data_IF_737429235031
#
_entry.id   IF_737429235031
#
_cell.length_a   1.000
_cell.length_b   1.000
_cell.length_c   1.000
_cell.angle_alpha   90.00
_cell.angle_beta   90.00
_cell.angle_gamma   90.00
#
_symmetry.space_group_name_H-M   'P 1'
#
loop_
_entity.id
_entity.type
_entity.pdbx_description
1 polymer ?
#
# COMPACT_ATOMS: atom_id res chain seq x y z
N UNK A 1 -87.09 1.44 -14.82
CA UNK A 1 -86.22 2.38 -15.53
C UNK A 1 -85.02 2.12 -14.30
N UNK A 2 -83.90 1.25 -14.79
CA UNK A 2 -82.57 1.59 -14.54
C UNK A 2 -82.29 1.33 -12.96
N UNK A 3 -81.73 0.29 -12.72
CA UNK A 3 -80.11 -0.47 -12.89
C UNK A 3 -79.59 0.16 -11.52
N UNK A 4 -78.48 -1.21 -11.17
CA UNK A 4 -77.51 -1.17 -10.05
C UNK A 4 -77.77 -0.88 -8.50
N UNK A 5 -77.47 -1.84 -7.35
CA UNK A 5 -76.28 -2.73 -7.52
C UNK A 5 -75.30 -2.72 -7.15
N UNK A 6 -75.04 -3.04 -5.69
CA UNK A 6 -73.72 -2.66 -4.95
C UNK A 6 -73.76 -2.31 -3.45
N UNK A 7 -73.88 -2.96 -2.24
CA UNK A 7 -73.38 -3.74 -1.50
C UNK A 7 -71.78 -3.43 -0.85
N UNK A 8 -71.66 -2.88 0.39
CA UNK A 8 -71.08 -3.45 0.81
C UNK A 8 -69.27 -3.22 0.98
N UNK A 9 -68.76 -2.73 2.01
CA UNK A 9 -67.55 -2.73 2.42
C UNK A 9 -66.98 -1.57 3.46
N UNK A 10 -67.59 -0.84 4.28
CA UNK A 10 -66.66 0.09 5.17
C UNK A 10 -65.37 -0.87 5.89
N UNK A 11 -64.20 -0.51 6.32
CA UNK A 11 -63.44 -0.94 6.75
C UNK A 11 -62.35 -1.65 6.20
N UNK A 12 -60.82 -1.73 6.09
CA UNK A 12 -59.78 -2.13 6.08
C UNK A 12 -58.60 -2.13 5.08
N UNK A 13 -58.14 -1.00 4.76
CA UNK A 13 -56.92 -1.01 4.16
C UNK A 13 -56.18 0.14 4.70
N UNK A 14 -55.94 0.66 5.62
CA UNK A 14 -54.71 1.47 6.07
C UNK A 14 -53.86 0.39 6.70
N UNK A 15 -53.03 0.09 6.03
CA UNK A 15 -52.45 -1.40 7.08
C UNK A 15 -51.45 -1.89 5.77
N UNK A 16 -51.06 -1.85 4.67
CA UNK A 16 -50.17 -2.40 3.68
C UNK A 16 -49.29 -1.73 2.95
N UNK A 17 -49.07 -0.49 3.14
CA UNK A 17 -47.88 0.56 2.62
C UNK A 17 -47.17 0.70 3.48
N UNK A 18 -46.92 0.79 4.59
CA UNK A 18 -45.88 0.33 5.51
C UNK A 18 -44.82 -0.87 5.58
N UNK A 19 -45.18 -2.32 5.14
CA UNK A 19 -44.49 -2.96 4.92
C UNK A 19 -43.22 -3.51 3.77
N UNK A 20 -43.61 -2.45 2.95
CA UNK A 20 -42.86 -2.82 1.92
C UNK A 20 -41.18 -2.15 1.83
N UNK A 21 -41.13 -0.98 2.42
CA UNK A 21 -40.06 -0.48 2.71
C UNK A 21 -39.03 -0.74 4.16
N UNK A 22 -39.26 -1.89 4.61
CA UNK A 22 -38.30 -2.03 5.84
C UNK A 22 -37.93 -3.69 5.82
N UNK A 23 -37.27 -3.79 4.80
CA UNK A 23 -36.38 -4.84 4.34
C UNK A 23 -34.44 -4.03 4.41
N UNK A 24 -34.92 -2.87 4.59
CA UNK A 24 -33.17 -2.31 4.88
C UNK A 24 -32.67 -2.81 6.33
N UNK A 25 -31.71 -3.10 6.95
CA UNK A 25 -30.79 -4.06 7.50
C UNK A 25 -31.40 -4.75 8.47
N UNK A 26 -31.43 -5.70 8.00
CA UNK A 26 -30.91 -6.89 8.05
C UNK A 26 -29.39 -6.63 8.18
N UNK A 27 -29.00 -6.62 9.25
CA UNK A 27 -27.21 -6.67 10.01
C UNK A 27 -26.71 -7.50 9.30
N UNK A 28 -26.18 -8.26 7.85
CA UNK A 28 -25.84 -9.79 7.83
C UNK A 28 -24.39 -9.39 8.29
N UNK A 29 -24.25 -10.69 9.46
CA UNK A 29 -23.24 -10.42 9.59
C UNK A 29 -22.64 -11.75 8.51
N UNK A 30 -21.17 -10.38 8.08
CA UNK A 30 -20.78 -10.79 6.60
C UNK A 30 -20.34 -11.95 6.54
N UNK A 31 -20.40 -12.88 6.08
CA UNK A 31 -20.23 -14.08 5.86
C UNK A 31 -18.76 -14.44 5.26
N UNK A 32 -17.98 -14.99 6.29
CA UNK A 32 -16.33 -15.41 5.86
C UNK A 32 -16.46 -15.99 4.96
N UNK A 33 -15.53 -15.85 3.56
CA UNK A 33 -15.58 -15.69 2.39
C UNK A 33 -14.05 -16.38 2.35
N UNK A 34 -13.80 -17.55 1.78
CA UNK A 34 -12.84 -18.27 1.91
C UNK A 34 -11.85 -17.96 0.48
N UNK A 35 -10.67 -17.43 0.71
CA UNK A 35 -10.32 -16.70 -0.86
C UNK A 35 -8.78 -18.25 -1.41
N UNK A 36 -9.31 -19.09 -0.83
CA UNK A 36 -8.06 -19.92 -1.13
C UNK A 36 -7.94 -20.66 -2.54
N UNK A 37 -9.79 -20.54 -3.09
CA UNK A 37 -9.63 -21.09 -4.54
C UNK A 37 -9.35 -19.75 -5.46
N UNK A 38 -9.74 -18.40 -5.15
CA UNK A 38 -9.02 -17.79 -5.81
C UNK A 38 -7.33 -17.55 -5.65
N UNK A 39 -6.70 -17.60 -4.99
CA UNK A 39 -5.53 -17.80 -4.55
C UNK A 39 -4.30 -18.68 -5.63
N UNK A 40 -5.24 -19.77 -5.88
CA UNK A 40 -4.86 -20.82 -6.28
C UNK A 40 -5.27 -20.33 -7.86
N UNK A 41 -6.34 -20.14 -8.30
CA UNK A 41 -6.33 -19.73 -9.76
C UNK A 41 -5.67 -18.91 -10.09
N UNK A 42 -5.14 -17.66 -9.43
CA UNK A 42 -5.02 -16.14 -9.49
C UNK A 42 -3.36 -16.56 -10.67
N UNK A 43 -2.89 -16.07 -11.58
CA UNK A 43 -2.02 -15.85 -12.56
C UNK A 43 -0.69 -15.15 -12.12
N UNK A 44 -0.29 -16.08 -11.10
CA UNK A 44 1.02 -15.45 -10.30
C UNK A 44 2.36 -15.79 -11.31
N UNK A 45 2.98 -14.95 -11.19
CA UNK A 45 4.79 -14.67 -11.57
C UNK A 45 5.06 -16.07 -10.66
N UNK A 46 5.55 -17.37 -11.42
CA UNK A 46 6.34 -18.26 -11.23
C UNK A 46 7.86 -18.17 -9.86
N UNK A 47 8.02 -16.90 -10.07
CA UNK A 47 8.74 -16.53 -9.12
C UNK A 47 8.70 -16.50 -7.60
N UNK A 48 7.29 -15.99 -7.28
CA UNK A 48 6.46 -16.52 -5.86
C UNK A 48 5.93 -17.35 -5.02
N UNK A 49 6.24 -17.72 -4.27
CA UNK A 49 6.74 -19.11 -3.48
C UNK A 49 5.18 -18.74 -3.02
N UNK A 50 4.26 -20.22 -2.74
CA UNK A 50 2.99 -20.12 -2.23
C UNK A 50 3.27 -21.14 -1.35
N UNK A 51 3.22 -21.06 0.09
CA UNK A 51 2.98 -22.13 0.89
C UNK A 51 1.61 -22.46 2.01
N UNK A 52 1.01 -23.30 1.30
CA UNK A 52 -0.75 -23.38 2.25
C UNK A 52 -0.63 -23.95 3.66
N UNK A 53 -1.38 -23.08 4.03
CA UNK A 53 -1.39 -23.52 6.09
C UNK A 53 -2.49 -23.64 6.04
N UNK A 54 -3.30 -24.16 7.34
CA UNK A 54 -4.90 -23.99 7.46
C UNK A 54 -5.55 -23.54 7.02
N UNK A 55 -5.18 -21.87 7.53
CA UNK A 55 -5.81 -20.93 7.76
C UNK A 55 -5.74 -19.39 7.07
N UNK A 56 -4.15 -19.61 6.20
CA UNK A 56 -3.11 -18.51 6.19
C UNK A 56 -2.83 -19.20 4.29
N UNK A 57 -2.16 -18.34 3.90
CA UNK A 57 -0.97 -18.65 2.69
C UNK A 57 0.23 -18.12 3.02
N UNK A 58 1.45 -18.54 3.26
CA UNK A 58 2.45 -17.69 3.00
C UNK A 58 2.86 -17.44 1.61
N UNK A 59 3.00 -16.36 1.32
CA UNK A 59 3.63 -15.72 0.26
C UNK A 59 5.04 -14.96 0.20
N UNK A 60 6.12 -15.44 -0.73
CA UNK A 60 7.37 -15.13 -0.68
C UNK A 60 7.67 -14.31 -2.55
N UNK A 61 7.10 -13.30 -2.55
CA UNK A 61 7.55 -13.13 -3.79
C UNK A 61 9.03 -12.29 -3.85
N UNK A 62 9.86 -12.43 -4.94
CA UNK A 62 10.90 -12.01 -4.96
C UNK A 62 11.45 -10.31 -5.17
N UNK A 63 10.17 -9.66 -5.30
CA UNK A 63 9.30 -8.13 -5.37
C UNK A 63 9.96 -7.68 -7.30
N UNK A 64 10.09 -8.95 -7.46
CA UNK A 64 10.28 -8.41 -9.45
C UNK A 64 9.21 -8.89 -9.88
N UNK A 65 8.48 -7.73 -11.09
CA UNK A 65 7.59 -8.04 -12.00
C UNK A 65 7.88 -8.67 -12.93
N UNK A 66 7.15 -9.77 -13.60
CA UNK A 66 7.35 -10.56 -14.43
C UNK A 66 6.51 -9.62 -16.05
N UNK A 67 6.67 -8.37 -15.65
CA UNK A 67 6.65 -7.14 -17.19
C UNK A 67 7.74 -6.24 -17.18
N UNK A 68 7.89 -5.84 -18.53
CA UNK A 68 9.00 -5.12 -18.75
C UNK A 68 8.84 -4.29 -17.68
N UNK A 69 10.02 -3.62 -17.53
CA UNK A 69 10.19 -2.47 -16.18
C UNK A 69 10.89 -1.10 -17.46
N UNK A 70 10.50 0.02 -17.07
CA UNK A 70 11.56 0.92 -18.10
C UNK A 70 13.26 0.84 -17.48
N UNK A 71 13.82 1.40 -18.67
CA UNK A 71 15.58 1.21 -18.53
C UNK A 71 16.38 2.03 -17.05
N UNK A 72 15.51 2.90 -16.90
CA UNK A 72 16.17 4.20 -16.56
C UNK A 72 14.80 4.86 -15.57
N UNK A 73 15.01 5.25 -14.55
CA UNK A 73 14.37 5.87 -13.47
C UNK A 73 14.97 7.55 -12.95
N UNK A 74 14.14 8.13 -12.95
CA UNK A 74 14.73 9.70 -11.95
C UNK A 74 14.45 8.80 -10.73
N UNK A 75 15.74 9.15 -10.00
CA UNK A 75 15.93 8.92 -8.38
C UNK A 75 16.61 10.28 -7.47
N UNK A 76 16.17 10.61 -6.37
CA UNK A 76 16.74 11.62 -5.71
C UNK A 76 18.27 11.60 -5.88
N UNK A 77 19.08 12.78 -5.81
CA UNK A 77 20.11 12.98 -5.76
C UNK A 77 20.68 12.63 -4.72
N UNK A 78 20.41 12.66 -3.14
CA UNK A 78 21.07 12.12 -2.47
C UNK A 78 19.70 11.14 -1.62
N UNK A 79 20.29 10.49 -0.46
CA UNK A 79 18.73 10.19 0.95
C UNK A 79 18.74 11.00 1.26
N UNK A 80 19.20 12.57 1.43
CA UNK A 80 18.48 13.16 2.27
C UNK A 80 17.09 13.81 1.88
N UNK A 81 17.31 13.32 0.69
CA UNK A 81 15.98 14.15 -0.74
C UNK A 81 14.64 12.45 -0.54
N UNK A 82 13.62 12.94 0.80
CA UNK A 82 13.22 12.11 0.72
C UNK A 82 11.69 11.84 -0.29
N UNK A 83 11.30 13.18 -0.65
CA UNK A 83 10.72 13.09 -2.26
C UNK A 83 10.99 14.49 -3.06
N UNK A 84 11.85 13.54 -4.05
CA UNK A 84 12.45 14.54 -4.79
C UNK A 84 10.93 14.84 -6.38
N UNK A 85 11.94 16.07 -6.34
CA UNK A 85 11.53 16.88 -7.98
C UNK A 85 12.34 16.33 -9.28
N UNK A 86 11.98 17.20 -10.27
CA UNK A 86 12.60 17.48 -11.54
C UNK A 86 14.27 18.16 -11.43
N UNK A 87 14.31 19.02 -10.26
CA UNK A 87 15.64 19.57 -9.84
C UNK A 87 16.25 18.88 -9.01
N UNK A 88 16.05 18.02 -7.82
CA UNK A 88 16.74 17.32 -7.00
C UNK A 88 16.92 15.68 -6.93
N UNK A 89 16.80 15.29 -8.83
CA UNK A 89 16.87 14.33 -9.34
C UNK A 89 17.74 14.26 -10.03
N UNK A 90 18.63 12.63 -10.24
CA UNK A 90 19.40 12.13 -11.33
C UNK A 90 18.64 11.03 -12.25
N UNK A 91 18.96 10.76 -13.17
CA UNK A 91 18.80 9.59 -13.66
C UNK A 91 20.28 8.18 -13.68
N UNK A 92 19.15 6.85 -13.36
CA UNK A 92 19.98 5.85 -12.95
C UNK A 92 19.64 5.15 -13.67
N UNK A 93 20.46 3.68 -14.18
CA UNK A 93 19.99 2.19 -15.13
C UNK A 93 18.54 1.80 -14.04
N UNK A 94 17.64 0.90 -14.34
CA UNK A 94 17.12 0.32 -13.29
C UNK A 94 17.72 -0.44 -12.37
N UNK A 95 18.04 0.66 -10.77
CA UNK A 95 18.28 -0.29 -9.66
C UNK A 95 17.74 -1.39 -9.31
N UNK A 96 16.16 -1.95 -9.48
CA UNK A 96 15.66 -3.18 -9.24
C UNK A 96 16.53 -4.25 -8.93
N UNK A 97 16.67 -4.44 -7.36
CA UNK A 97 16.72 -6.05 -7.14
C UNK A 97 15.99 -7.12 -6.42
N UNK A 98 16.70 -8.21 -6.95
CA UNK A 98 15.25 -8.85 -5.94
C UNK A 98 15.53 -9.15 -4.56
N UNK A 99 14.07 -9.18 -3.58
CA UNK A 99 14.04 -9.04 -1.82
C UNK A 99 13.86 -9.88 -1.52
N UNK A 100 14.01 -10.29 -0.35
CA UNK A 100 13.29 -11.61 0.77
C UNK A 100 12.07 -11.40 0.80
N UNK A 101 11.30 -11.27 0.39
CA UNK A 101 9.88 -11.48 1.06
C UNK A 101 9.25 -12.29 1.66
N UNK A 102 8.37 -12.04 2.84
CA UNK A 102 7.90 -13.29 3.39
C UNK A 102 6.44 -12.75 4.20
N UNK A 103 5.38 -13.29 3.50
CA UNK A 103 4.36 -12.27 4.31
C UNK A 103 3.06 -13.87 4.75
N UNK A 104 2.45 -13.52 5.38
CA UNK A 104 1.68 -14.65 6.00
C UNK A 104 -0.05 -14.04 5.80
N UNK A 105 -0.76 -14.49 4.91
CA UNK A 105 -1.81 -13.93 4.51
C UNK A 105 -3.20 -14.83 4.59
N UNK A 106 -4.20 -14.36 5.49
CA UNK A 106 -5.33 -15.09 5.86
C UNK A 106 -5.82 -15.57 4.48
N UNK A 107 -6.51 -16.40 4.97
CA UNK A 107 -7.41 -17.30 3.51
C UNK A 107 -8.77 -17.14 4.00
N UNK A 108 -9.28 -16.99 4.85
CA UNK A 108 -10.07 -16.46 5.20
C UNK A 108 -10.36 -15.25 5.99
N UNK A 109 -10.38 -14.23 5.06
CA UNK A 109 -10.09 -12.16 5.61
C UNK A 109 -11.17 -12.26 6.67
N UNK A 110 -11.26 -11.26 7.46
CA UNK A 110 -12.55 -10.86 8.73
C UNK A 110 -12.46 -9.72 8.35
N UNK A 111 -13.85 -9.27 7.92
CA UNK A 111 -14.13 -7.51 7.79
C UNK A 111 -14.17 -6.95 9.31
N UNK A 112 -13.51 -6.17 9.60
CA UNK A 112 -13.60 -5.22 10.59
C UNK A 112 -14.27 -3.82 10.07
N UNK A 113 -15.10 -3.27 10.74
CA UNK A 113 -15.91 -2.08 10.56
C UNK A 113 -14.58 -0.94 11.28
N UNK A 114 -13.32 -0.85 11.82
CA UNK A 114 -12.60 -0.12 12.27
C UNK A 114 -11.57 -0.85 11.47
N UNK A 115 -11.36 0.68 10.74
CA UNK A 115 -9.93 0.57 10.09
C UNK A 115 -8.73 0.47 10.45
N UNK A 116 -7.28 -0.05 9.85
CA UNK A 116 -6.13 -0.39 10.18
C UNK A 116 -5.28 0.33 8.76
N UNK A 117 -4.58 1.51 9.24
CA UNK A 117 -3.75 2.41 8.67
C UNK A 117 -2.82 1.59 7.89
N UNK A 118 -2.70 1.35 6.66
CA UNK A 118 -1.47 1.03 6.35
C UNK A 118 0.01 1.98 6.40
N UNK A 119 1.24 1.53 6.34
CA UNK A 119 2.14 1.85 6.35
C UNK A 119 2.89 2.25 5.02
N UNK A 120 3.67 3.43 4.90
CA UNK A 120 5.16 3.46 3.64
C UNK A 120 5.39 2.33 3.16
N UNK A 121 5.09 0.69 3.77
CA UNK A 121 5.60 -0.14 3.47
C UNK A 121 5.00 -1.26 2.17
N UNK A 122 4.63 -2.56 2.26
CA UNK A 122 4.47 -3.27 1.61
C UNK A 122 3.04 -3.29 1.74
N UNK A 123 1.88 -3.59 1.26
CA UNK A 123 0.71 -3.76 1.94
C UNK A 123 -0.21 -4.80 0.82
N UNK A 124 0.38 -5.13 0.07
CA UNK A 124 -0.07 -6.73 -0.54
C UNK A 124 0.47 -6.87 -1.78
N UNK A 125 0.85 -8.03 -2.33
CA UNK A 125 1.76 -9.21 -2.83
C UNK A 125 0.30 -9.42 -4.44
N UNK A 126 0.92 -8.62 -5.51
CA UNK A 126 0.46 -8.49 -6.63
C UNK A 126 1.02 -9.95 -7.60
N UNK A 127 -0.05 -9.82 -8.91
CA UNK A 127 0.56 -11.53 -9.14
C UNK A 127 1.55 -11.33 -10.09
N UNK A 128 1.95 -10.08 -10.49
CA UNK A 128 3.09 -9.58 -11.08
C UNK A 128 4.34 -10.17 -10.48
N UNK A 129 4.32 -10.39 -8.94
CA UNK A 129 5.71 -10.92 -8.19
C UNK A 129 6.17 -9.63 -7.58
N UNK A 130 5.59 -8.58 -7.44
CA UNK A 130 5.62 -6.95 -7.05
C UNK A 130 5.32 -7.10 -5.61
N UNK A 131 5.37 -6.02 -5.08
CA UNK A 131 4.73 -5.16 -3.91
C UNK A 131 3.73 -4.44 -4.40
N UNK A 132 2.86 -3.63 -3.64
CA UNK A 132 1.75 -2.87 -3.68
C UNK A 132 2.16 -2.10 -2.23
N UNK A 133 2.45 -0.96 -2.61
CA UNK A 133 2.45 0.06 -1.32
C UNK A 133 1.14 1.07 -1.42
N UNK A 134 0.82 1.66 -0.56
CA UNK A 134 0.16 3.00 -0.27
C UNK A 134 0.22 4.04 -0.98
N UNK A 135 -0.80 5.31 -1.00
CA UNK A 135 -0.52 6.00 -2.24
C UNK A 135 0.27 7.18 -1.98
N UNK A 136 1.46 7.03 -0.70
CA UNK A 136 2.27 8.36 -0.48
C UNK A 136 3.45 7.95 -0.41
N UNK A 137 4.46 8.93 -0.79
CA UNK A 137 5.74 8.78 -0.72
C UNK A 137 6.40 8.65 0.81
N UNK A 138 7.74 8.60 0.62
CA UNK A 138 8.12 8.54 2.35
C UNK A 138 8.06 9.54 3.65
N UNK A 139 7.49 10.83 2.42
CA UNK A 139 6.77 11.96 4.02
C UNK A 139 5.43 11.69 4.35
N UNK A 140 4.45 10.70 4.01
CA UNK A 140 3.52 10.04 4.24
C UNK A 140 2.75 11.24 3.60
N UNK A 141 2.71 11.99 3.57
CA UNK A 141 1.76 13.30 2.56
C UNK A 141 1.86 13.44 1.12
N UNK A 142 2.59 13.29 0.43
CA UNK A 142 2.83 13.67 -1.04
C UNK A 142 2.20 12.03 -1.96
N UNK A 143 1.21 12.30 -2.74
CA UNK A 143 0.94 11.72 -3.29
C UNK A 143 1.80 11.09 -4.32
N UNK A 144 2.31 9.95 -4.74
CA UNK A 144 3.67 9.32 -5.56
C UNK A 144 3.20 9.72 -7.30
N UNK A 145 1.51 9.50 -7.49
CA UNK A 145 1.27 8.96 -8.64
C UNK A 145 1.16 10.55 -9.07
N UNK A 146 0.46 11.14 -8.31
CA UNK A 146 0.40 12.97 -8.75
C UNK A 146 1.46 13.76 -8.59
N UNK A 147 2.90 12.98 -8.25
CA UNK A 147 3.80 13.86 -8.05
C UNK A 147 4.77 13.45 -8.95
N UNK A 148 4.70 12.08 -10.41
CA UNK A 148 5.34 11.80 -11.17
C UNK A 148 5.60 12.95 -11.87
N UNK A 149 7.22 12.80 -12.30
CA UNK A 149 7.78 13.84 -13.18
C UNK A 149 8.76 13.57 -13.84
N UNK A 150 10.03 13.74 -15.15
CA UNK A 150 10.15 13.52 -15.95
C UNK A 150 11.54 14.00 -16.09
N UNK A 151 12.98 13.94 -16.53
CA UNK A 151 14.26 14.30 -16.42
C UNK A 151 14.87 13.69 -17.46
N UNK A 152 15.29 14.86 -18.30
CA UNK A 152 16.50 13.89 -19.14
C UNK A 152 17.69 14.66 -18.59
N UNK A 153 19.39 13.25 -19.02
CA UNK A 153 20.34 13.80 -18.68
C UNK A 153 21.11 14.23 -19.72
N UNK A 154 22.46 14.73 -18.99
CA UNK A 154 22.95 15.49 -20.39
C UNK A 154 23.85 14.63 -21.23
N UNK A 155 22.63 13.16 -21.33
CA UNK A 155 23.30 12.25 -22.13
C UNK A 155 22.83 12.25 -23.25
N UNK A 156 20.88 13.32 -22.72
CA UNK A 156 20.01 12.89 -23.71
C UNK A 156 18.99 11.43 -23.38
N UNK A 157 19.84 10.89 -21.98
CA UNK A 157 18.25 9.97 -21.61
C UNK A 157 17.55 10.67 -20.44
N UNK A 158 16.22 10.23 -21.10
CA UNK A 158 15.24 10.39 -20.54
C UNK A 158 14.75 9.50 -19.54
N UNK A 159 13.92 9.79 -17.96
CA UNK A 159 13.82 9.03 -17.12
C UNK A 159 12.77 9.58 -16.57
N UNK A 160 11.19 8.93 -16.05
CA UNK A 160 10.06 9.25 -15.15
C UNK A 160 10.88 8.39 -13.77
N UNK A 161 10.12 9.56 -12.69
CA UNK A 161 10.19 8.80 -11.57
C UNK A 161 9.13 7.63 -11.39
N UNK A 162 8.09 7.96 -11.44
CA UNK A 162 6.97 6.52 -11.57
C UNK A 162 6.71 5.82 -12.98
N UNK A 163 7.09 5.02 -13.26
CA UNK A 163 7.48 4.12 -14.77
C UNK A 163 5.94 4.25 -15.09
N UNK A 164 5.87 3.91 -16.39
CA UNK A 164 4.40 3.11 -17.29
C UNK A 164 3.72 2.13 -16.80
N UNK A 165 4.02 1.47 -15.64
CA UNK A 165 3.36 0.36 -15.04
C UNK A 165 3.20 0.81 -13.30
N UNK A 166 2.93 2.32 -13.40
CA UNK A 166 2.28 2.80 -12.16
C UNK A 166 3.40 2.33 -10.42
N UNK A 167 5.06 2.03 -11.39
CA UNK A 167 5.56 1.77 -10.35
C UNK A 167 6.50 2.38 -10.04
N UNK A 168 7.85 2.49 -9.22
CA UNK A 168 8.99 2.45 -8.95
C UNK A 168 10.10 1.59 -8.04
N UNK A 169 11.09 1.55 -7.96
CA UNK A 169 11.89 1.00 -7.02
C UNK A 169 12.04 2.09 -5.88
N UNK A 170 12.92 1.72 -4.71
CA UNK A 170 13.39 2.47 -3.67
C UNK A 170 15.03 2.59 -4.04
N UNK A 171 15.65 3.78 -4.87
CA UNK A 171 16.97 3.77 -5.41
C UNK A 171 17.86 2.95 -4.75
N UNK A 172 18.19 2.55 -3.64
CA UNK A 172 19.39 1.53 -3.16
C UNK A 172 19.30 0.37 -2.47
N UNK A 173 18.30 0.52 -1.86
CA UNK A 173 17.52 -1.11 -2.19
C UNK A 173 17.07 -1.91 -3.07
N UNK A 174 16.63 -1.32 -4.33
CA UNK A 174 16.20 -1.53 -5.70
C UNK A 174 14.73 -2.31 -5.47
N UNK A 175 13.96 -2.19 -4.02
CA UNK A 175 13.00 -2.56 -4.07
C UNK A 175 11.61 -2.14 -5.20
N UNK A 176 11.44 -2.77 -5.83
CA UNK A 176 10.20 -2.33 -7.13
C UNK A 176 8.56 -2.37 -6.51
N UNK A 177 7.97 -1.29 -6.27
CA UNK A 177 6.59 -1.34 -5.63
C UNK A 177 5.77 -0.76 -6.76
N UNK A 178 4.49 -1.04 -6.32
CA UNK A 178 3.30 0.07 -7.08
C UNK A 178 2.51 1.07 -6.30
N UNK A 179 2.06 2.01 -6.93
CA UNK A 179 1.28 3.23 -6.13
C UNK A 179 0.11 3.15 -7.02
N UNK A 180 -0.36 2.81 -7.94
CA UNK A 180 -1.52 2.48 -8.52
C UNK A 180 -2.06 1.44 -8.88
N UNK A 181 -3.01 1.51 -9.59
CA UNK A 181 -3.33 0.48 -11.03
C UNK A 181 -2.46 0.37 -12.26
N UNK A 182 -1.63 -0.77 -11.96
CA UNK A 182 -0.77 -0.94 -13.00
C UNK A 182 -1.53 -1.86 -14.70
N UNK A 183 -1.83 -0.80 -15.31
CA UNK A 183 -1.55 -1.56 -16.90
C UNK A 183 -1.15 -2.78 -16.84
N UNK A 184 0.21 -2.90 -16.39
CA UNK A 184 1.25 -4.03 -17.00
C UNK A 184 0.53 -5.20 -16.53
N UNK A 185 -0.32 -5.42 -15.60
CA UNK A 185 -0.72 -6.02 -14.36
C UNK A 185 -1.96 -6.54 -15.22
N UNK A 186 -3.10 -5.50 -15.36
CA UNK A 186 -4.25 -5.98 -16.02
C UNK A 186 -4.35 -6.65 -16.97
N UNK A 187 -3.35 -5.92 -18.10
CA UNK A 187 -3.47 -6.31 -19.42
C UNK A 187 -2.87 -8.09 -19.17
N UNK A 188 -3.04 -8.71 -18.02
CA UNK A 188 -2.18 -10.46 -18.12
C UNK A 188 -3.69 -11.19 -17.72
N UNK A 189 -4.73 -10.43 -17.23
CA UNK A 189 -6.02 -11.00 -16.81
C UNK A 189 -7.03 -10.45 -17.28
N UNK A 190 -7.08 -8.97 -17.22
CA UNK A 190 -8.39 -8.07 -17.38
C UNK A 190 -8.62 -8.01 -19.54
N UNK A 191 -9.69 -8.05 -19.68
CA UNK A 191 -9.92 -7.93 -21.55
C UNK A 191 -11.37 -6.56 -21.56
N UNK A 192 -10.62 -5.51 -22.51
CA UNK A 192 -11.38 -4.93 -22.61
C UNK A 192 -13.11 -4.70 -22.36
N UNK A 193 -13.69 -4.03 -21.67
CA UNK A 193 -15.10 -3.71 -21.38
C UNK A 193 -15.43 -5.24 -20.74
N UNK A 194 -14.78 -5.85 -20.24
CA UNK A 194 -15.11 -7.15 -19.16
C UNK A 194 -14.64 -6.83 -17.60
N UNK A 195 -15.31 -7.66 -16.90
CA UNK A 195 -14.97 -7.61 -15.00
C UNK A 195 -13.54 -7.58 -15.15
N UNK A 196 -13.11 -7.00 -14.19
CA UNK A 196 -11.77 -7.03 -13.47
C UNK A 196 -11.50 -8.21 -12.57
N UNK A 197 -10.08 -9.06 -12.94
CA UNK A 197 -9.84 -10.18 -12.58
C UNK A 197 -8.68 -10.20 -11.01
N UNK A 198 -8.61 -10.67 -10.29
CA UNK A 198 -7.79 -10.98 -9.40
C UNK A 198 -6.45 -9.94 -9.85
N UNK A 199 -5.68 -9.10 -9.42
CA UNK A 199 -4.40 -8.97 -9.18
C UNK A 199 -3.38 -9.00 -8.61
N UNK A 200 -4.04 -9.08 -7.23
CA UNK A 200 -3.57 -9.16 -6.37
C UNK A 200 -4.17 -9.85 -4.95
N UNK A 201 -3.58 -9.67 -3.35
CA UNK A 201 -4.34 -9.82 -2.71
C UNK A 201 -3.50 -8.90 -1.12
N UNK A 202 -4.13 -8.13 -1.17
CA UNK A 202 -3.64 -7.44 0.69
C UNK A 202 -3.34 -8.06 1.49
N UNK A 203 -2.59 -7.72 2.35
CA UNK A 203 -1.98 -8.21 3.63
C UNK A 203 -3.04 -8.87 4.77
N UNK A 204 -4.47 -8.22 4.55
CA UNK A 204 -5.52 -8.32 5.28
C UNK A 204 -6.36 -9.99 4.71
N UNK A 205 -5.59 -10.37 3.59
CA UNK A 205 -6.78 -11.64 3.17
C UNK A 205 -7.16 -10.78 2.00
N UNK A 206 -7.80 -9.64 1.98
CA UNK A 206 -9.09 -9.61 0.99
C UNK A 206 -8.15 -9.11 -0.44
N UNK A 207 -9.04 -9.69 -1.77
CA UNK A 207 -8.45 -9.48 -3.03
C UNK A 207 -8.42 -8.25 -3.36
N UNK A 208 -7.91 -7.38 -4.57
CA UNK A 208 -7.06 -6.15 -5.22
C UNK A 208 -7.62 -6.61 -6.56
N UNK A 209 -8.46 -5.63 -7.26
CA UNK A 209 -8.97 -5.84 -8.71
C UNK A 209 -8.70 -4.59 -8.95
N UNK A 210 -8.74 -4.59 -10.53
CA UNK A 210 -9.09 -3.28 -11.01
C UNK A 210 -10.07 -2.68 -11.39
N UNK A 211 -10.08 -1.48 -12.33
CA UNK A 211 -11.17 -0.54 -12.02
C UNK A 211 -12.64 -0.95 -12.87
N UNK A 212 -13.18 -2.28 -13.08
CA UNK A 212 -14.38 -3.27 -13.27
C UNK A 212 -15.39 -3.88 -12.64
N UNK A 213 -16.03 -3.53 -12.83
CA UNK A 213 -17.16 -4.55 -11.53
C UNK A 213 -17.74 -5.83 -12.95
N UNK A 214 -17.92 -6.98 -11.68
CA UNK A 214 -18.79 -7.53 -12.53
C UNK A 214 -19.89 -7.85 -14.26
N UNK A 215 -20.04 -6.62 -14.31
CA UNK A 215 -20.61 -6.44 -15.94
C UNK A 215 -19.81 -5.62 -16.68
N UNK A 216 -18.17 -5.15 -16.14
CA UNK A 216 -17.28 -4.24 -16.90
C UNK A 216 -17.66 -3.15 -16.67
N UNK A 217 -18.22 -2.85 -16.49
CA UNK A 217 -18.75 -0.97 -15.90
C UNK A 217 -17.40 -0.67 -15.37
N UNK A 218 -17.02 0.91 -15.73
CA UNK A 218 -15.97 1.85 -14.78
C UNK A 218 -17.09 1.87 -13.17
N UNK A 219 -16.12 1.06 -12.25
CA UNK A 219 -16.23 1.47 -10.64
C UNK A 219 -15.08 2.98 -10.76
N UNK A 220 -16.09 3.94 -9.95
CA UNK A 220 -15.38 5.19 -9.60
C UNK A 220 -14.72 5.29 -7.83
N UNK A 221 -14.53 6.32 -7.40
CA UNK A 221 -14.22 7.00 -5.84
C UNK A 221 -15.48 6.95 -5.53
N UNK A 222 -16.54 7.39 -6.43
CA UNK A 222 -18.25 7.29 -5.03
C UNK A 222 -18.63 6.09 -5.02
N UNK A 223 -18.11 4.77 -5.49
CA UNK A 223 -18.47 3.39 -5.64
C UNK A 223 -17.49 2.85 -4.18
N UNK A 224 -16.62 3.50 -3.96
CA UNK A 224 -15.57 2.70 -2.53
C UNK A 224 -15.99 3.37 -1.77
N UNK A 225 -15.45 2.70 -0.46
CA UNK A 225 -15.23 3.13 0.83
C UNK A 225 -13.95 4.18 1.02
N UNK A 226 -13.77 4.26 1.95
CA UNK A 226 -12.37 5.51 2.19
C UNK A 226 -11.18 4.13 2.08
N UNK A 227 -10.93 2.88 2.30
CA UNK A 227 -9.62 2.22 2.03
C UNK A 227 -9.85 1.97 0.35
N UNK A 228 -10.55 2.36 -0.46
CA UNK A 228 -10.35 2.12 -1.63
C UNK A 228 -11.66 0.30 -2.02
N UNK A 229 -12.01 0.33 -1.50
CA UNK A 229 -13.30 -1.05 -1.04
C UNK A 229 -14.40 -1.07 -1.23
N UNK A 230 -14.52 -2.38 -1.25
CA UNK A 230 -16.43 -2.10 -1.97
C UNK A 230 -16.63 -3.69 -1.63
N UNK A 231 -17.77 -4.22 -1.74
CA UNK A 231 -18.41 -5.29 -0.93
C UNK A 231 -19.27 -5.33 -2.53
N UNK A 232 -18.59 -6.33 -3.24
CA UNK A 232 -19.91 -6.78 -4.52
C UNK A 232 -19.35 -8.03 -5.37
N UNK A 233 -19.84 -8.78 -6.38
CA UNK A 233 -19.36 -9.59 -7.20
C UNK A 233 -18.60 -9.62 -7.87
N UNK A 234 -17.73 -10.40 -7.63
CA UNK A 234 -16.63 -10.68 -8.95
C UNK A 234 -16.65 -11.92 -9.49
N UNK A 235 -15.52 -11.93 -10.79
CA UNK A 235 -15.32 -13.38 -11.30
C UNK A 235 -15.00 -14.69 -10.62
N UNK A 236 -14.33 -14.21 -9.66
CA UNK A 236 -13.47 -15.51 -8.80
C UNK A 236 -14.23 -15.57 -7.32
N UNK A 237 -15.52 -14.61 -7.30
CA UNK A 237 -16.62 -14.19 -5.98
C UNK A 237 -17.92 -13.82 -6.66
N UNK A 238 -18.66 -14.62 -6.99
CA UNK A 238 -20.07 -14.76 -7.81
C UNK A 238 -20.73 -14.31 -6.55
N UNK A 239 -20.68 -14.57 -5.64
CA UNK A 239 -21.57 -14.66 -4.21
C UNK A 239 -21.46 -13.07 -3.76
N UNK A 240 -20.26 -12.48 -4.34
CA UNK A 240 -19.45 -11.14 -3.58
C UNK A 240 -18.27 -11.50 -2.54
N UNK A 241 -17.92 -10.23 -2.61
CA UNK A 241 -16.68 -10.45 -1.18
C UNK A 241 -16.26 -8.83 -0.84
N UNK A 242 -16.25 -8.49 0.41
CA UNK A 242 -14.95 -7.40 0.19
C UNK A 242 -13.80 -7.37 -0.49
N UNK A 243 -13.72 -6.34 -1.61
CA UNK A 243 -12.47 -6.69 -1.91
C UNK A 243 -11.73 -5.03 -2.29
N UNK A 244 -10.48 -4.31 -2.23
CA UNK A 244 -10.18 -3.46 -3.15
C UNK A 244 -9.75 -3.54 -4.35
N UNK A 245 -10.35 -2.32 -4.90
CA UNK A 245 -10.27 -1.45 -6.16
C UNK A 245 -8.96 -0.55 -6.20
N UNK A 246 -8.47 -0.62 -7.28
CA UNK A 246 -6.99 0.28 -7.83
C UNK A 246 -7.71 1.27 -9.04
N UNK A 247 -7.95 2.51 -9.21
CA UNK A 247 -8.39 3.01 -9.63
C UNK A 247 -7.50 3.56 -10.71
N UNK A 248 -7.75 4.20 -11.67
CA UNK A 248 -6.38 5.17 -12.92
C UNK A 248 -6.49 6.88 -12.10
N UNK A 249 -6.24 6.79 -11.30
CA UNK A 249 -6.23 8.17 -11.09
C UNK A 249 -5.06 8.77 -10.69
N UNK A 250 -4.67 10.02 -10.34
CA UNK A 250 -3.35 10.14 -9.62
C UNK A 250 -3.20 10.65 -8.08
N UNK A 251 -4.57 10.68 -8.07
CA UNK A 251 -4.63 11.19 -6.20
C UNK A 251 -4.67 10.25 -5.07
N UNK A 252 -5.20 10.69 -3.91
CA UNK A 252 -4.92 9.68 -2.87
C UNK A 252 -5.42 8.77 -2.82
N UNK A 253 -6.68 8.56 -4.05
CA UNK A 253 -7.56 7.39 -4.38
C UNK A 253 -6.12 6.24 -5.66
N UNK A 254 -5.44 6.35 -5.73
CA UNK A 254 -4.59 5.35 -6.89
C UNK A 254 -4.42 4.23 -6.02
N UNK A 255 -4.32 4.19 -4.86
CA UNK A 255 -3.86 2.64 -4.09
C UNK A 255 -4.48 2.52 -2.50
N UNK A 256 -4.58 1.57 -2.24
CA UNK A 256 -5.08 1.36 -0.96
C UNK A 256 -4.40 2.16 0.62
N UNK A 257 -5.50 2.81 1.14
CA UNK A 257 -4.82 3.76 2.26
C UNK A 257 -4.84 3.21 3.65
N UNK A 258 -5.64 1.82 3.60
CA UNK A 258 -5.97 1.28 4.50
C UNK A 258 -6.69 0.15 4.52
N UNK A 259 -6.78 -0.81 5.57
CA UNK A 259 -7.57 -2.11 5.48
C UNK A 259 -8.48 -2.11 6.50
N UNK A 260 -9.84 -2.86 5.94
CA UNK A 260 -10.72 -3.15 6.67
C UNK A 260 -10.71 -4.67 7.24
N UNK A 261 -9.76 -5.41 6.69
CA UNK A 261 -9.62 -6.68 6.84
C UNK A 261 -8.71 -6.68 8.37
N UNK A 262 -8.92 -8.02 9.42
CA UNK A 262 -7.71 -8.07 10.40
C UNK A 262 -6.68 -8.51 9.86
N UNK A 263 -5.84 -7.40 10.41
CA UNK A 263 -4.01 -7.74 9.73
C UNK A 263 -3.07 -8.02 10.66
N UNK A 264 -2.69 -8.64 10.97
CA UNK A 264 -1.48 -9.10 11.71
C UNK A 264 -0.39 -7.82 11.54
N UNK A 265 -0.23 -7.09 12.94
CA UNK A 265 0.24 -5.59 12.81
C UNK A 265 2.36 -5.75 12.69
N UNK A 266 2.28 -7.46 12.41
CA UNK A 266 3.96 -7.38 12.44
C UNK A 266 4.19 -7.69 11.03
N UNK A 267 3.30 -7.51 10.00
CA UNK A 267 3.42 -7.56 8.70
C UNK A 267 3.67 -6.18 8.08
N UNK A 268 2.44 -5.66 8.85
CA UNK A 268 3.00 -4.09 8.21
C UNK A 268 4.15 -3.47 9.07
N UNK A 269 5.08 -3.87 8.08
CA UNK A 269 6.55 -2.88 7.75
C UNK A 269 6.26 -1.89 7.64
N UNK A 270 6.79 -1.14 8.25
CA UNK A 270 7.34 0.10 7.85
C UNK A 270 8.73 0.16 6.64
N UNK A 271 8.37 1.40 5.92
CA UNK A 271 9.60 1.30 5.17
C UNK A 271 10.80 1.57 5.65
N UNK A 272 12.07 1.17 5.91
CA UNK A 272 13.35 1.28 6.59
C UNK A 272 13.39 2.78 5.97
N UNK A 273 13.66 3.75 7.36
CA UNK A 273 14.09 4.94 7.03
C UNK A 273 15.18 5.47 5.75
N UNK A 274 14.52 6.11 4.78
CA UNK A 274 14.55 6.51 3.57
C UNK A 274 15.53 7.46 3.80
N UNK A 275 15.47 8.73 4.98
CA UNK A 275 16.47 9.24 5.46
C UNK A 275 17.16 8.04 6.42
N UNK A 276 18.91 8.34 5.85
CA UNK A 276 19.80 7.85 7.23
C UNK A 276 20.36 8.32 8.45
N UNK A 277 18.86 8.46 8.78
CA UNK A 277 18.41 8.18 10.07
C UNK A 277 19.40 7.04 10.76
N UNK A 278 20.98 6.78 10.87
CA UNK A 278 20.98 6.03 12.17
C UNK A 278 19.91 5.51 13.36
N UNK A 279 20.10 4.00 13.38
CA UNK A 279 19.43 4.07 14.69
C UNK A 279 19.87 5.05 15.70
N UNK A 280 19.15 5.87 16.56
CA UNK A 280 19.42 6.36 17.62
C UNK A 280 20.63 6.48 18.10
N UNK A 281 21.65 6.89 18.41
CA UNK A 281 22.98 6.32 18.66
C UNK A 281 22.54 6.30 20.17
N UNK A 282 22.83 4.82 20.78
CA UNK A 282 22.50 4.87 21.92
C UNK A 282 23.85 5.86 23.18
N UNK A 283 22.47 6.71 23.49
CA UNK A 283 23.40 7.26 24.04
C UNK A 283 24.03 6.91 25.46
N UNK A 284 23.36 5.87 26.22
CA UNK A 284 24.18 5.12 27.29
C UNK A 284 25.13 4.54 26.99
N UNK A 285 25.51 3.53 25.88
CA UNK A 285 26.41 2.80 25.50
C UNK A 285 27.28 4.32 25.11
N UNK A 286 27.46 5.19 23.80
CA UNK A 286 28.44 6.12 23.97
C UNK A 286 28.58 6.70 24.93
N UNK A 287 27.64 7.19 26.20
CA UNK A 287 28.10 7.92 27.29
C UNK A 287 29.33 6.92 28.37
N UNK A 288 28.95 5.42 28.43
CA UNK A 288 29.53 4.78 28.65
C UNK A 288 30.83 4.60 28.16
N UNK A 289 31.25 4.78 26.94
CA UNK A 289 32.28 4.36 26.04
C UNK A 289 33.16 5.96 26.43
N UNK A 290 32.85 6.61 26.11
CA UNK A 290 33.05 8.32 26.63
C UNK A 290 33.76 7.98 28.40
N UNK A 291 33.34 7.83 29.07
CA UNK A 291 33.36 7.57 30.46
C UNK A 291 32.82 8.76 31.55
N UNK A 292 31.46 9.31 30.75
CA UNK A 292 30.62 9.79 31.60
C UNK A 292 29.19 9.48 31.78
N UNK A 293 28.04 10.27 32.09
CA UNK A 293 27.13 10.49 32.78
C UNK A 293 26.09 10.51 31.32
N UNK A 294 25.14 9.25 30.94
CA UNK A 294 24.22 9.67 29.60
C UNK A 294 23.42 11.28 30.03
N UNK A 295 23.30 11.79 30.92
CA UNK A 295 22.91 13.23 31.24
C UNK A 295 23.99 14.06 30.66
N UNK A 296 24.89 14.00 30.89
CA UNK A 296 25.91 14.90 30.47
C UNK A 296 26.41 14.90 28.98
N UNK A 297 25.96 13.53 28.42
CA UNK A 297 26.41 13.57 27.03
C UNK A 297 24.50 14.46 26.51
N UNK A 298 23.61 14.01 26.80
CA UNK A 298 22.37 14.64 26.78
C UNK A 298 22.51 16.30 26.74
N UNK A 299 22.99 16.78 27.57
CA UNK A 299 23.02 18.17 28.12
C UNK A 299 24.10 18.59 26.92
N UNK A 300 25.58 18.12 26.63
CA UNK A 300 26.38 18.58 26.10
C UNK A 300 25.85 19.12 24.23
N UNK A 301 24.56 17.85 23.72
CA UNK A 301 23.95 17.91 22.32
C UNK A 301 23.00 19.06 23.03
N UNK A 302 22.01 19.49 23.76
CA UNK A 302 21.05 20.23 24.02
C UNK A 302 19.81 20.13 23.61
N UNK A 303 19.14 21.02 22.85
CA UNK A 303 17.71 20.78 22.40
C UNK A 303 17.27 20.74 20.78
N UNK A 304 18.83 21.22 20.19
CA UNK A 304 19.02 21.96 18.48
C UNK A 304 18.49 20.68 17.99
N UNK A 305 18.00 20.74 16.85
CA UNK A 305 17.66 19.65 15.65
C UNK A 305 17.80 20.13 14.60
N UNK A 306 19.02 19.74 13.70
CA UNK A 306 19.82 18.63 14.00
C UNK A 306 21.09 19.01 15.12
N UNK A 307 21.70 18.09 15.54
CA UNK A 307 22.57 18.37 16.70
C UNK A 307 24.09 18.41 16.42
N UNK A 308 24.17 19.50 17.00
CA UNK A 308 25.82 19.85 16.96
C UNK A 308 27.24 19.19 17.29
N UNK A 309 27.63 18.38 16.61
CA UNK A 309 28.78 17.69 17.67
C UNK A 309 29.78 18.01 17.68
N UNK A 310 29.99 19.57 16.54
CA UNK A 310 31.35 20.05 17.27
C UNK A 310 31.24 20.76 18.33
N UNK A 311 30.27 21.56 18.90
CA UNK A 311 29.62 22.28 19.95
C UNK A 311 29.52 21.35 21.13
N UNK A 312 28.76 19.86 21.14
CA UNK A 312 28.42 19.03 21.64
C UNK A 312 29.84 18.42 22.01
N UNK A 313 30.68 17.95 21.24
CA UNK A 313 32.66 17.93 21.84
C UNK A 313 33.21 18.85 22.79
N UNK A 314 33.04 20.19 21.80
CA UNK A 314 33.30 21.07 22.99
C UNK A 314 33.35 20.90 24.15
N UNK A 315 31.89 21.42 24.46
CA UNK A 315 31.17 20.86 25.88
C UNK A 315 31.66 19.64 26.84
N UNK A 316 32.34 18.68 25.86
CA UNK A 316 32.49 17.36 26.53
C UNK A 316 34.06 17.42 26.58
N UNK A 317 34.79 18.68 26.01
CA UNK A 317 36.39 18.50 26.33
C UNK A 317 36.91 17.34 25.33
N UNK A 318 35.95 16.81 24.93
CA UNK A 318 36.53 15.87 23.38
C UNK A 318 37.11 16.39 22.16
N UNK A 319 37.82 15.33 21.24
CA UNK A 319 37.44 15.72 19.91
C UNK A 319 36.08 15.27 19.53
N UNK A 320 35.56 16.37 18.04
CA UNK A 320 34.40 15.67 17.35
C UNK A 320 34.93 14.37 16.83
N UNK A 321 35.82 13.70 16.16
CA UNK A 321 35.78 12.11 15.78
C UNK A 321 35.35 11.54 17.00
N UNK A 322 35.74 11.69 18.33
CA UNK A 322 35.97 10.90 19.02
C UNK A 322 34.72 10.49 19.61
N UNK A 323 33.49 11.62 19.77
CA UNK A 323 32.55 11.88 20.01
C UNK A 323 31.81 11.41 18.78
N UNK A 324 32.20 11.00 17.41
CA UNK A 324 31.47 10.54 16.64
C UNK A 324 31.75 9.26 16.16
N UNK A 325 32.78 8.72 16.98
CA UNK A 325 33.45 7.40 17.04
C UNK A 325 32.32 6.12 18.30
N UNK A 326 32.32 7.12 19.33
CA UNK A 326 31.43 6.42 20.61
C UNK A 326 29.75 6.31 20.01
N UNK A 327 29.36 7.08 19.14
CA UNK A 327 27.94 7.01 19.00
C UNK A 327 27.71 6.19 17.59
N UNK A 328 28.88 5.95 17.25
CA UNK A 328 28.67 5.07 15.89
C UNK A 328 28.26 5.61 14.26
N UNK A 329 28.69 6.94 14.66
CA UNK A 329 27.97 7.94 13.31
C UNK A 329 29.43 8.18 12.48
N UNK A 330 29.01 8.63 11.74
CA UNK A 330 30.14 8.65 10.65
C UNK A 330 30.21 10.19 10.13
#
# INVERSE_FOLDING_TARGET
>A
MKKFVLAIAGVLLIGANGAVFISANAASTQKSVATTAAIKGATWNPTVKLTYLKSSVIMQPTGIPNHVRDKYYAVPLSQEIVVPDSTTAKVVKDPTKAQTYKFTIPTIPKYSKTVTDTSLGSIGVMISGAVIYNPFEGDNKTVAMANNFTITDSNGITASFVDKCAGHPIPDMGAYHYHGLSSCVTAKVDKIGKPSHVIGFALDGFPIYGDRDIKGKLITAKNLDQCNGIYSATPEFPKGIYHYVLLPTADVRSSIACFHGEVDASQIQAMPNMGGAMPAPDLAAAAKKLGITEDALKAAFGNKMPPDFALAAKNLGITEAKLKESLGVK
#
